data_IF_742946613944
#
_entry.id   IF_742946613944
#
_cell.length_a   1.000
_cell.length_b   1.000
_cell.length_c   1.000
_cell.angle_alpha   90.00
_cell.angle_beta   90.00
_cell.angle_gamma   90.00
#
_symmetry.space_group_name_H-M   'P 1'
#
loop_
_entity.id
_entity.type
_entity.pdbx_description
1 polymer ?
#
# COMPACT_ATOMS: atom_id res chain seq x y z
N UNK A 1 -20.56 -0.42 31.09
CA UNK A 1 -18.95 0.24 30.74
C UNK A 1 -18.45 -0.80 30.37
N UNK A 2 -18.41 -0.90 28.76
CA UNK A 2 -17.19 -1.69 27.98
C UNK A 2 -16.09 -0.52 27.23
N UNK A 3 -15.15 -1.01 27.76
CA UNK A 3 -13.48 -0.43 27.29
C UNK A 3 -13.58 -1.23 26.09
N UNK A 4 -14.13 -0.33 24.97
CA UNK A 4 -13.57 -1.32 23.90
C UNK A 4 -12.13 -0.74 23.48
N UNK A 5 -11.40 -1.74 23.72
CA UNK A 5 -10.08 -1.90 23.25
C UNK A 5 -9.63 -1.43 22.13
N UNK A 6 -9.78 -0.03 21.64
CA UNK A 6 -9.97 0.46 20.24
C UNK A 6 -8.36 0.09 19.84
N UNK A 7 -8.61 -1.37 19.45
CA UNK A 7 -7.12 -2.17 18.09
C UNK A 7 -7.33 -0.76 17.39
N UNK A 8 -6.17 0.02 17.23
CA UNK A 8 -5.88 1.51 16.25
C UNK A 8 -6.45 0.60 14.65
N UNK A 9 -7.17 1.24 14.04
CA UNK A 9 -7.52 0.90 12.67
C UNK A 9 -6.24 0.84 11.90
N UNK A 10 -6.21 -0.52 11.37
CA UNK A 10 -5.26 -0.98 10.44
C UNK A 10 -4.90 -0.11 9.12
N UNK A 11 -3.83 0.54 9.14
CA UNK A 11 -3.53 1.99 8.10
C UNK A 11 -3.22 0.81 6.87
N UNK A 12 -3.66 1.17 5.64
CA UNK A 12 -3.51 0.54 4.31
C UNK A 12 -3.05 1.41 3.71
N UNK A 13 -2.27 1.20 2.98
CA UNK A 13 -1.74 2.32 1.96
C UNK A 13 -1.55 1.72 0.45
N UNK A 14 -2.48 2.08 -0.59
CA UNK A 14 -2.94 1.26 -1.59
C UNK A 14 -1.99 2.26 -2.64
N UNK A 15 -0.67 1.86 -2.96
CA UNK A 15 0.26 2.27 -3.63
C UNK A 15 0.14 1.65 -5.76
N UNK A 16 -0.06 2.57 -6.30
CA UNK A 16 -0.43 2.25 -7.70
C UNK A 16 -0.18 2.98 -9.09
N UNK A 17 0.24 3.15 -10.22
CA UNK A 17 0.41 4.15 -11.08
C UNK A 17 -0.53 3.73 -12.04
N UNK A 18 -1.21 2.89 -12.18
CA UNK A 18 -2.47 2.22 -12.90
C UNK A 18 -3.21 2.22 -12.23
N UNK A 19 -4.01 3.85 -12.77
CA UNK A 19 -5.23 4.00 -12.34
C UNK A 19 -6.53 2.97 -11.93
N UNK A 20 -7.19 1.87 -13.00
CA UNK A 20 -8.18 1.40 -12.74
C UNK A 20 -7.56 0.22 -11.57
N UNK A 21 -6.15 -0.51 -12.04
CA UNK A 21 -6.06 -1.87 -10.93
C UNK A 21 -6.31 -0.93 -9.28
N UNK A 22 -5.71 0.36 -9.22
CA UNK A 22 -5.37 0.71 -7.65
C UNK A 22 -6.60 1.46 -7.44
N UNK A 23 -7.87 1.98 -8.05
CA UNK A 23 -8.73 2.66 -7.77
C UNK A 23 -9.86 1.10 -7.36
N UNK A 24 -9.71 0.06 -8.46
CA UNK A 24 -10.43 -1.45 -7.92
C UNK A 24 -10.03 -2.16 -6.53
N UNK A 25 -8.66 -1.96 -6.15
CA UNK A 25 -8.12 -2.30 -4.88
C UNK A 25 -8.56 -1.62 -4.04
N UNK A 26 -8.39 -0.21 -3.94
CA UNK A 26 -8.58 0.64 -2.61
C UNK A 26 -10.35 0.63 -2.51
N UNK A 27 -11.54 0.17 -3.75
CA UNK A 27 -12.81 0.17 -3.21
C UNK A 27 -13.16 -1.52 -2.63
N UNK A 28 -12.08 -2.24 -2.84
CA UNK A 28 -12.34 -3.30 -2.13
C UNK A 28 -12.16 -3.62 -0.75
N UNK A 29 -10.69 -2.92 -0.40
CA UNK A 29 -10.27 -2.70 0.66
C UNK A 29 -11.13 -1.87 1.45
N UNK A 30 -11.63 -0.63 1.04
CA UNK A 30 -12.57 0.19 1.66
C UNK A 30 -13.82 -1.09 2.18
N UNK A 31 -14.46 -1.37 1.21
CA UNK A 31 -15.61 -2.26 1.10
C UNK A 31 -15.80 -3.68 2.08
N UNK A 32 -14.63 -4.15 2.14
CA UNK A 32 -14.14 -5.84 2.70
C UNK A 32 -13.87 -5.47 4.36
N UNK A 33 -12.62 -4.18 4.30
CA UNK A 33 -12.20 -4.27 5.49
C UNK A 33 -12.52 -2.04 5.93
N UNK A 34 -13.93 -2.02 6.12
CA UNK A 34 -13.93 -1.02 6.92
C UNK A 34 -13.90 -0.26 7.89
N UNK A 35 -13.12 -1.56 8.76
CA UNK A 35 -12.43 -0.68 9.92
C UNK A 35 -11.29 -0.31 9.63
N UNK A 36 -10.35 -0.34 8.68
CA UNK A 36 -9.22 -0.08 7.74
C UNK A 36 -9.03 1.30 7.85
N UNK A 37 -7.90 2.35 7.43
CA UNK A 37 -8.02 3.28 7.13
C UNK A 37 -7.40 3.08 6.16
N UNK A 38 -7.62 3.45 4.85
CA UNK A 38 -7.26 2.82 3.46
C UNK A 38 -6.67 4.03 2.53
N UNK A 39 -5.72 4.64 2.56
CA UNK A 39 -5.08 5.61 1.56
C UNK A 39 -4.50 4.77 0.20
N UNK A 40 -4.37 5.51 -1.09
CA UNK A 40 -4.13 5.81 -1.98
C UNK A 40 -3.18 6.16 -2.34
N UNK A 41 -1.78 6.41 -2.64
CA UNK A 41 -0.89 6.89 -3.26
C UNK A 41 -0.47 6.77 -5.20
N UNK A 42 -0.55 7.82 -5.63
CA UNK A 42 -0.24 7.77 -7.12
C UNK A 42 1.14 7.97 -7.61
N UNK A 43 1.98 8.70 -6.93
CA UNK A 43 3.24 9.48 -7.02
C UNK A 43 4.44 8.95 -5.81
N UNK A 44 4.84 8.34 -6.36
CA UNK A 44 6.79 8.07 -4.57
C UNK A 44 6.87 8.72 -3.54
N UNK A 45 6.73 10.44 -4.13
CA UNK A 45 7.17 11.34 -3.03
C UNK A 45 5.51 11.41 -1.74
N UNK A 46 4.26 11.12 -2.44
CA UNK A 46 3.51 10.98 -1.65
C UNK A 46 3.20 9.32 -0.65
N UNK A 47 3.92 8.17 -1.49
CA UNK A 47 3.95 7.09 -0.77
C UNK A 47 5.04 7.31 0.34
N UNK A 48 6.04 7.79 -0.24
CA UNK A 48 7.11 8.21 1.24
C UNK A 48 6.80 9.11 1.99
N UNK A 49 6.00 10.52 2.03
CA UNK A 49 5.30 10.96 2.94
C UNK A 49 4.20 9.91 4.08
N UNK A 50 3.56 9.26 2.96
CA UNK A 50 2.85 8.43 4.32
C UNK A 50 3.24 7.12 5.09
N UNK A 51 4.08 6.54 4.30
CA UNK A 51 5.21 5.75 5.08
C UNK A 51 5.89 6.09 6.24
N UNK A 52 6.13 7.10 6.55
CA UNK A 52 6.87 7.96 7.28
C UNK A 52 5.74 8.00 8.97
N UNK A 53 4.65 8.53 8.35
CA UNK A 53 3.60 9.06 8.95
C UNK A 53 3.03 7.91 9.49
N UNK A 54 3.01 6.65 9.13
CA UNK A 54 1.88 5.03 9.52
C UNK A 54 3.10 4.54 9.45
N UNK A 55 3.68 3.87 10.63
CA UNK A 55 5.28 2.62 10.25
C UNK A 55 4.21 1.61 10.61
N UNK A 56 3.29 0.87 10.82
CA UNK A 56 2.33 -0.09 11.21
C UNK A 56 1.67 -0.05 9.69
N UNK A 57 1.70 0.68 8.67
CA UNK A 57 0.82 0.30 7.40
C UNK A 57 1.30 -1.35 7.04
N UNK A 58 -0.16 -1.65 6.44
CA UNK A 58 0.23 -2.41 5.46
C UNK A 58 0.08 -1.95 3.97
N UNK A 59 1.11 -2.76 3.20
CA UNK A 59 1.32 -1.36 1.85
C UNK A 59 0.94 -3.00 0.33
N UNK A 60 -0.18 -2.33 -0.12
CA UNK A 60 -0.38 -2.66 -1.48
C UNK A 60 0.07 -2.67 -2.69
N UNK A 61 0.80 -2.85 -3.27
CA UNK A 61 1.41 -2.86 -4.78
C UNK A 61 0.80 -2.75 -5.50
N UNK A 62 0.34 -1.69 -6.54
CA UNK A 62 -0.60 -2.15 -8.21
C UNK A 62 0.47 -1.99 -8.95
N UNK A 63 1.38 -2.51 -9.82
CA UNK A 63 2.33 -2.23 -10.02
C UNK A 63 2.47 -2.89 -12.15
N UNK A 64 2.39 -2.06 -13.14
CA UNK A 64 2.98 -2.17 -14.46
C UNK A 64 3.78 -3.28 -14.16
N UNK A 65 4.22 -4.42 -14.99
CA UNK A 65 5.17 -4.71 -15.49
C UNK A 65 6.54 -4.52 -15.59
N UNK A 66 6.83 -2.80 -15.71
CA UNK A 66 8.26 -2.49 -16.18
C UNK A 66 8.35 -1.37 -14.95
N UNK A 67 7.29 -1.23 -13.59
CA UNK A 67 8.25 0.05 -12.72
C UNK A 67 8.31 -0.74 -11.86
N UNK A 68 8.00 -2.04 -11.26
CA UNK A 68 8.60 -2.48 -9.67
C UNK A 68 9.95 -2.56 -9.73
N UNK A 69 10.98 -2.87 -11.10
CA UNK A 69 12.52 -2.29 -10.95
C UNK A 69 12.85 -1.11 -10.06
N UNK A 70 12.20 -0.03 -11.17
CA UNK A 70 13.01 1.44 -10.27
C UNK A 70 12.07 1.89 -8.82
N UNK A 71 10.49 1.45 -8.75
CA UNK A 71 9.88 1.50 -7.49
C UNK A 71 10.79 0.53 -5.92
N UNK A 72 11.08 -0.31 -6.66
CA UNK A 72 12.09 -1.61 -5.17
C UNK A 72 13.32 -0.91 -5.24
N UNK A 73 14.25 -0.75 -6.15
CA UNK A 73 14.76 0.40 -5.86
C UNK A 73 15.14 1.35 -5.23
N UNK A 74 13.94 2.43 -4.75
CA UNK A 74 13.65 3.61 -4.36
C UNK A 74 12.84 2.97 -3.06
N UNK A 75 12.67 1.82 -2.64
CA UNK A 75 11.94 1.54 -1.56
C UNK A 75 12.79 0.52 -0.82
N UNK A 76 14.07 0.32 -1.13
CA UNK A 76 14.67 -1.22 -0.80
C UNK A 76 14.94 -1.02 0.26
N UNK A 77 15.31 0.48 1.46
CA UNK A 77 15.68 0.02 2.76
C UNK A 77 14.39 0.33 3.35
N UNK A 78 13.26 0.51 3.10
CA UNK A 78 11.90 0.94 3.60
C UNK A 78 11.54 -0.88 3.52
N UNK A 79 10.95 -1.22 2.22
CA UNK A 79 9.81 -2.17 2.29
C UNK A 79 10.01 -3.47 3.42
N UNK A 80 11.39 -3.50 3.85
CA UNK A 80 11.61 -5.00 5.08
C UNK A 80 10.90 -4.37 5.91
N UNK A 81 10.46 -3.14 6.50
CA UNK A 81 9.96 -2.47 7.78
C UNK A 81 7.96 -3.06 7.66
N UNK A 82 7.39 -3.00 6.53
CA UNK A 82 6.61 -3.14 6.20
C UNK A 82 5.96 -4.52 5.88
N UNK A 83 5.19 -4.60 6.24
CA UNK A 83 4.23 -5.76 5.12
C UNK A 83 3.61 -5.51 3.98
N UNK A 84 3.79 -6.09 3.07
CA UNK A 84 3.79 -5.79 1.69
C UNK A 84 2.97 -6.93 0.79
N UNK A 85 1.96 -6.59 -0.05
CA UNK A 85 1.13 -7.07 -0.87
C UNK A 85 1.85 -6.30 -2.34
N UNK A 86 2.37 -7.35 -3.54
CA UNK A 86 2.10 -6.99 -4.58
C UNK A 86 1.30 -7.46 -5.56
N UNK A 87 0.62 -6.74 -6.55
CA UNK A 87 -0.60 -6.81 -7.49
C UNK A 87 0.36 -6.28 -8.57
N UNK A 88 0.61 -7.18 -9.51
CA UNK A 88 1.22 -7.10 -10.95
C UNK A 88 0.70 -8.08 -12.32
N UNK A 89 0.60 -7.85 -13.44
CA UNK A 89 0.11 -8.64 -14.39
C UNK A 89 1.45 -9.62 -14.83
N UNK A 90 2.95 -9.23 -14.18
CA UNK A 90 3.83 -9.64 -14.67
C UNK A 90 4.92 -9.51 -13.56
N UNK A 91 5.76 -10.26 -13.22
CA UNK A 91 6.91 -9.31 -12.32
C UNK A 91 8.06 -10.13 -12.86
N UNK A 92 9.16 -9.12 -13.32
CA UNK A 92 10.70 -9.15 -13.90
C UNK A 92 11.32 -9.44 -12.74
N UNK A 93 12.25 -10.76 -12.71
CA UNK A 93 12.84 -10.73 -11.60
C UNK A 93 14.58 -10.68 -12.17
N UNK A 94 15.87 -9.79 -11.89
CA UNK A 94 16.86 -10.24 -12.11
C UNK A 94 17.88 -10.97 -11.31
#
# INVERSE_FOLDING_TARGET
MTEHNRIPARQIIVYGDCWPVTIAVAHLVRRFLPSCNCETAYRLPVLLQQLRRKPEAILILCLRPREHLFLFYSLRQILPDYPVMIISDELFFS
#
